data_IF_443667348750
#
_entry.id   IF_443667348750
#
_cell.length_a   1.000
_cell.length_b   1.000
_cell.length_c   1.000
_cell.angle_alpha   90.00
_cell.angle_beta   90.00
_cell.angle_gamma   90.00
#
_symmetry.space_group_name_H-M   'P 1'
#
loop_
_entity.id
_entity.type
_entity.pdbx_description
1 polymer ?
#
# COMPACT_ATOMS: atom_id res chain seq x y z
N UNK A 1 -54.71 -48.65 42.98
CA UNK A 1 -53.36 -48.63 44.21
C UNK A 1 -52.14 -49.19 44.26
N UNK A 2 -50.83 -48.59 44.45
CA UNK A 2 -51.09 -47.19 44.81
C UNK A 2 -50.46 -45.78 43.97
N UNK A 3 -50.85 -44.67 43.90
CA UNK A 3 -51.31 -43.77 44.92
C UNK A 3 -50.04 -43.02 44.61
N UNK A 4 -49.70 -41.68 44.97
CA UNK A 4 -50.84 -40.36 45.54
C UNK A 4 -50.62 -38.89 44.28
N UNK A 5 -51.89 -38.75 43.89
CA UNK A 5 -52.41 -37.91 43.59
C UNK A 5 -52.06 -36.52 44.49
N UNK A 6 -51.99 -34.73 43.85
CA UNK A 6 -53.57 -34.64 42.82
C UNK A 6 -53.22 -33.45 42.57
N UNK A 7 -54.24 -32.79 41.85
CA UNK A 7 -55.46 -31.66 41.56
C UNK A 7 -54.36 -30.17 41.27
N UNK A 8 -54.88 -29.91 40.36
CA UNK A 8 -55.73 -29.13 39.63
C UNK A 8 -56.88 -28.95 40.21
N UNK A 9 -56.79 -26.94 40.28
CA UNK A 9 -58.43 -26.51 39.52
C UNK A 9 -58.02 -25.40 39.21
N UNK A 10 -58.38 -25.04 37.56
CA UNK A 10 -59.51 -23.41 37.29
C UNK A 10 -60.18 -23.23 38.13
N UNK A 11 -60.36 -21.86 37.82
CA UNK A 11 -61.64 -20.89 37.97
C UNK A 11 -61.28 -19.41 38.80
N UNK A 12 -60.97 -18.56 38.02
CA UNK A 12 -62.00 -17.81 36.92
C UNK A 12 -63.04 -16.87 38.48
N UNK A 13 -62.79 -15.49 38.01
CA UNK A 13 -64.12 -14.65 38.16
C UNK A 13 -64.31 -13.64 39.21
N UNK A 14 -64.77 -12.56 39.66
CA UNK A 14 -65.47 -11.47 40.18
C UNK A 14 -65.08 -10.70 40.47
N UNK A 15 -65.06 -9.47 40.28
CA UNK A 15 -65.46 -8.22 40.73
C UNK A 15 -66.83 -7.82 41.60
N UNK A 16 -66.86 -7.06 42.62
CA UNK A 16 -67.61 -5.79 42.73
C UNK A 16 -67.03 -4.94 43.15
N UNK A 17 -67.74 -3.71 42.67
CA UNK A 17 -67.80 -2.61 43.11
C UNK A 17 -68.44 -2.55 44.18
N UNK A 18 -68.47 -1.32 45.92
CA UNK A 18 -69.55 -0.57 46.09
C UNK A 18 -68.55 0.65 46.66
N UNK A 19 -68.84 1.91 46.18
CA UNK A 19 -69.90 2.66 46.47
C UNK A 19 -69.94 3.04 47.78
N UNK A 20 -69.86 4.12 48.48
CA UNK A 20 -69.76 5.64 47.99
C UNK A 20 -70.53 6.50 49.55
N UNK A 21 -70.25 7.71 49.97
CA UNK A 21 -70.98 8.31 50.37
C UNK A 21 -69.97 9.49 50.84
N UNK A 22 -69.75 10.55 50.27
CA UNK A 22 -70.39 11.77 50.35
C UNK A 22 -70.38 12.56 51.83
N UNK A 23 -70.07 13.73 51.55
CA UNK A 23 -70.56 15.19 52.51
C UNK A 23 -69.49 16.43 51.34
N UNK A 24 -70.73 17.48 50.90
CA UNK A 24 -69.95 17.97 50.46
C UNK A 24 -69.44 19.30 51.57
N UNK A 25 -68.76 20.62 51.20
CA UNK A 25 -68.94 21.83 50.48
C UNK A 25 -68.07 22.89 50.75
N UNK A 26 -67.47 23.44 50.27
CA UNK A 26 -66.79 24.92 49.98
C UNK A 26 -65.85 25.38 50.07
N UNK A 27 -65.60 25.78 48.49
CA UNK A 27 -64.56 27.19 48.63
C UNK A 27 -63.25 27.52 48.94
N UNK A 28 -62.43 28.69 47.76
CA UNK A 28 -61.22 29.36 47.29
C UNK A 28 -60.06 29.00 47.61
N UNK A 29 -59.67 29.49 46.74
CA UNK A 29 -58.10 29.57 46.17
C UNK A 29 -56.87 29.63 47.44
N UNK A 30 -55.57 29.22 47.13
CA UNK A 30 -54.31 30.58 46.70
C UNK A 30 -52.97 29.15 47.29
N UNK A 31 -51.92 30.04 46.17
CA UNK A 31 -50.94 28.99 46.33
C UNK A 31 -49.53 29.28 47.41
N UNK A 32 -48.82 28.13 47.43
CA UNK A 32 -47.85 28.51 48.88
C UNK A 32 -47.20 29.21 48.96
N UNK A 33 -46.65 29.79 49.78
CA UNK A 33 -45.12 30.62 50.19
C UNK A 33 -43.97 30.25 50.13
N UNK A 34 -43.01 30.83 49.30
CA UNK A 34 -41.60 31.01 49.44
C UNK A 34 -40.99 31.32 50.36
N UNK A 35 -40.22 30.55 51.39
CA UNK A 35 -39.05 30.71 52.30
C UNK A 35 -37.53 31.48 51.78
N UNK A 36 -37.38 32.28 51.47
CA UNK A 36 -36.26 33.20 51.38
C UNK A 36 -36.67 34.65 52.34
N UNK A 37 -35.49 35.29 52.59
CA UNK A 37 -33.71 35.35 52.64
C UNK A 37 -33.55 35.95 54.00
N UNK A 38 -34.46 35.21 55.04
CA UNK A 38 -34.09 36.66 56.59
C UNK A 38 -32.92 35.86 57.55
N UNK A 39 -32.77 34.25 56.96
CA UNK A 39 -31.77 33.50 57.98
C UNK A 39 -30.42 33.73 57.68
N UNK A 40 -30.04 34.28 56.41
CA UNK A 40 -28.46 34.71 56.06
C UNK A 40 -28.45 35.67 56.32
N UNK A 41 -29.35 36.97 56.75
CA UNK A 41 -28.79 37.89 57.19
C UNK A 41 -28.64 37.89 58.70
N UNK A 42 -29.34 37.56 59.81
CA UNK A 42 -29.25 37.10 60.99
C UNK A 42 -27.91 36.26 61.00
N UNK A 43 -27.21 35.67 60.46
CA UNK A 43 -26.19 35.05 60.38
C UNK A 43 -25.02 35.93 60.42
N UNK A 44 -25.14 36.95 59.33
CA UNK A 44 -24.20 38.10 59.22
C UNK A 44 -23.69 38.85 60.17
N UNK A 45 -25.13 39.31 60.71
CA UNK A 45 -25.36 40.18 61.84
C UNK A 45 -24.60 39.48 62.87
N UNK A 46 -24.61 38.43 63.46
CA UNK A 46 -23.95 38.06 64.34
C UNK A 46 -22.59 37.56 64.56
N UNK A 47 -21.82 37.42 63.14
CA UNK A 47 -20.77 37.33 62.83
C UNK A 47 -20.12 38.84 62.95
N UNK A 48 -20.67 39.75 62.78
CA UNK A 48 -20.57 41.37 62.63
C UNK A 48 -19.70 41.92 64.10
N UNK A 49 -21.07 41.45 64.88
CA UNK A 49 -20.84 41.33 66.61
C UNK A 49 -19.44 40.80 66.92
N UNK A 50 -19.12 39.81 66.63
CA UNK A 50 -18.35 38.62 67.07
C UNK A 50 -16.69 39.20 66.78
N UNK A 51 -16.71 39.65 65.44
CA UNK A 51 -15.17 39.96 64.76
C UNK A 51 -15.32 41.11 64.44
N UNK A 52 -15.84 42.10 64.84
CA UNK A 52 -15.32 43.68 64.55
C UNK A 52 -15.08 44.05 63.29
N UNK A 53 -15.57 43.21 62.31
CA UNK A 53 -15.10 43.74 60.80
C UNK A 53 -16.27 44.05 60.07
N UNK A 54 -16.18 45.27 59.24
CA UNK A 54 -17.81 45.19 58.26
C UNK A 54 -17.90 44.00 57.40
N UNK A 55 -19.80 44.01 57.61
CA UNK A 55 -20.10 42.85 56.98
C UNK A 55 -19.75 42.83 55.64
N UNK A 56 -19.57 43.25 54.49
CA UNK A 56 -19.05 43.86 53.06
C UNK A 56 -17.82 42.52 53.59
N UNK A 57 -16.73 42.39 54.21
CA UNK A 57 -15.36 41.81 54.11
C UNK A 57 -16.17 40.39 54.64
N UNK A 58 -17.54 40.44 55.57
CA UNK A 58 -17.46 38.80 56.10
C UNK A 58 -17.90 38.32 55.01
N UNK A 59 -19.19 38.68 54.07
CA UNK A 59 -19.54 38.26 52.79
C UNK A 59 -18.15 37.92 52.32
N UNK A 60 -17.76 38.54 51.69
CA UNK A 60 -16.35 38.18 50.58
C UNK A 60 -15.35 37.41 51.27
N UNK A 61 -15.07 36.97 52.69
CA UNK A 61 -14.96 35.84 53.29
C UNK A 61 -15.67 34.74 52.72
N UNK A 62 -16.94 34.64 52.81
CA UNK A 62 -17.56 33.57 53.13
C UNK A 62 -17.70 33.26 51.65
N UNK A 63 -17.85 34.33 50.49
CA UNK A 63 -18.09 33.48 49.39
C UNK A 63 -16.36 33.03 48.48
N UNK A 64 -15.76 33.90 49.26
CA UNK A 64 -14.12 32.80 48.74
C UNK A 64 -13.65 31.49 49.53
N UNK A 65 -14.62 31.42 50.86
CA UNK A 65 -14.62 29.47 51.08
C UNK A 65 -15.73 29.25 50.80
N UNK A 66 -16.15 29.41 49.76
CA UNK A 66 -17.69 29.00 49.03
C UNK A 66 -16.39 28.69 47.58
N UNK A 67 -15.99 29.45 47.14
CA UNK A 67 -15.29 29.52 45.89
C UNK A 67 -14.14 28.21 45.91
N UNK A 68 -13.49 28.55 47.20
CA UNK A 68 -12.49 27.21 47.73
C UNK A 68 -12.96 25.74 47.68
N UNK A 69 -14.39 25.85 48.59
CA UNK A 69 -14.95 24.66 48.40
C UNK A 69 -14.84 24.04 47.21
N UNK A 70 -15.52 24.96 46.52
CA UNK A 70 -16.14 24.40 45.26
C UNK A 70 -14.92 24.40 43.97
N UNK A 71 -13.84 24.81 43.99
CA UNK A 71 -12.41 24.45 43.89
C UNK A 71 -12.45 23.07 43.98
N UNK A 72 -12.06 22.84 45.33
CA UNK A 72 -12.00 21.55 46.09
C UNK A 72 -12.89 20.59 46.00
N UNK A 73 -14.50 20.34 45.58
CA UNK A 73 -15.01 19.86 45.06
C UNK A 73 -14.75 19.45 43.57
N UNK A 74 -14.75 20.38 42.62
CA UNK A 74 -14.17 20.03 41.19
C UNK A 74 -12.62 19.71 41.13
N UNK A 75 -11.73 19.84 42.14
CA UNK A 75 -11.04 18.93 42.17
C UNK A 75 -10.55 17.52 42.56
N UNK A 76 -11.52 17.16 43.45
CA UNK A 76 -12.04 15.62 43.65
C UNK A 76 -12.81 15.49 42.75
N UNK A 77 -13.66 15.54 42.03
CA UNK A 77 -15.02 15.16 41.21
C UNK A 77 -13.50 15.14 39.98
N UNK A 78 -12.37 15.87 39.78
CA UNK A 78 -11.51 15.94 38.87
C UNK A 78 -10.69 14.54 39.00
N UNK A 79 -10.56 14.02 40.30
CA UNK A 79 -9.17 13.20 40.79
C UNK A 79 -10.43 11.97 40.66
N UNK A 80 -11.27 11.94 41.15
CA UNK A 80 -12.43 11.14 41.18
C UNK A 80 -12.83 10.54 39.55
N UNK A 81 -12.68 11.34 38.34
CA UNK A 81 -13.00 11.52 37.04
C UNK A 81 -11.53 10.88 36.51
N UNK A 82 -10.25 10.84 37.29
CA UNK A 82 -9.11 10.73 37.03
C UNK A 82 -8.76 9.41 37.65
N UNK A 83 -9.34 9.20 38.59
CA UNK A 83 -9.02 7.78 39.04
C UNK A 83 -10.19 6.25 38.49
N UNK A 84 -11.20 6.78 37.74
CA UNK A 84 -11.99 5.76 37.45
C UNK A 84 -11.64 6.06 35.86
N UNK A 85 -10.75 6.28 35.31
CA UNK A 85 -9.38 6.42 34.57
C UNK A 85 -8.55 5.66 34.02
N UNK A 86 -8.03 5.35 35.49
CA UNK A 86 -7.24 3.53 35.55
C UNK A 86 -7.52 2.34 36.42
N UNK A 87 -8.89 2.00 36.51
CA UNK A 87 -9.17 1.16 36.69
C UNK A 87 -10.37 0.39 36.21
N UNK A 88 -11.00 0.99 35.18
CA UNK A 88 -12.42 0.39 34.53
C UNK A 88 -12.01 0.66 33.01
N UNK A 89 -11.45 0.32 32.47
CA UNK A 89 -11.21 -0.38 30.41
C UNK A 89 -11.57 -1.49 30.58
N UNK A 90 -13.13 -1.68 31.22
CA UNK A 90 -13.88 -3.77 30.45
C UNK A 90 -15.12 -2.68 30.29
N UNK A 91 -15.51 -2.65 28.89
CA UNK A 91 -16.64 -2.81 28.06
C UNK A 91 -17.62 -1.15 27.35
N UNK A 92 -17.49 -1.06 26.35
CA UNK A 92 -18.53 0.05 25.99
C UNK A 92 -18.10 1.45 25.25
N UNK A 93 -17.13 1.08 24.00
CA UNK A 93 -17.21 2.37 23.09
C UNK A 93 -16.54 1.98 21.85
N UNK A 94 -17.88 1.86 20.88
CA UNK A 94 -17.56 1.60 19.28
C UNK A 94 -17.66 0.09 19.30
N UNK A 95 -18.86 -0.62 19.28
CA UNK A 95 -18.79 -2.12 18.58
C UNK A 95 -19.05 -1.48 17.22
N UNK A 96 -17.47 -1.55 16.67
CA UNK A 96 -17.15 -1.43 15.30
C UNK A 96 -17.59 -3.01 14.82
N UNK A 97 -19.35 -3.22 14.14
CA UNK A 97 -19.52 -4.29 14.16
C UNK A 97 -18.55 -5.07 13.01
N UNK A 98 -17.93 -6.30 13.11
CA UNK A 98 -17.55 -7.07 12.41
C UNK A 98 -17.90 -7.15 11.01
N UNK A 99 -19.49 -7.23 11.05
CA UNK A 99 -20.32 -7.34 9.91
C UNK A 99 -20.15 -5.76 9.29
N UNK A 100 -19.93 -4.59 9.49
CA UNK A 100 -19.81 -3.57 9.11
C UNK A 100 -18.34 -3.27 8.05
N UNK A 101 -17.15 -3.97 8.79
CA UNK A 101 -16.08 -4.10 7.87
C UNK A 101 -15.97 -4.80 7.43
N UNK A 102 -16.74 -5.82 7.35
CA UNK A 102 -17.05 -7.34 6.02
C UNK A 102 -17.67 -6.33 5.11
N UNK A 103 -18.45 -5.70 5.05
CA UNK A 103 -19.59 -4.80 4.05
C UNK A 103 -18.98 -3.78 3.73
N UNK A 104 -18.11 -3.36 4.52
CA UNK A 104 -17.50 -2.48 3.89
C UNK A 104 -16.08 -3.01 2.97
N UNK A 105 -15.57 -3.97 3.42
CA UNK A 105 -14.53 -5.00 2.42
C UNK A 105 -15.32 -5.10 1.05
N UNK A 106 -16.40 -6.02 1.14
CA UNK A 106 -17.31 -6.68 0.51
C UNK A 106 -17.43 -5.27 -0.79
N UNK A 107 -18.04 -4.45 -0.35
CA UNK A 107 -18.03 -2.99 -1.23
C UNK A 107 -17.37 -2.30 -1.69
N UNK A 108 -16.63 -2.16 -1.27
CA UNK A 108 -14.82 -1.99 -2.20
C UNK A 108 -14.94 -2.96 -3.02
N UNK A 109 -15.19 -4.78 -2.70
CA UNK A 109 -15.01 -5.71 -3.79
C UNK A 109 -15.68 -5.53 -4.63
N UNK A 110 -17.01 -5.25 -4.79
CA UNK A 110 -18.43 -4.87 -5.77
C UNK A 110 -17.28 -3.66 -6.23
N UNK A 111 -17.34 -2.79 -6.26
CA UNK A 111 -16.79 -1.60 -6.91
C UNK A 111 -15.70 -1.94 -8.28
N UNK A 112 -15.16 -2.97 -7.65
CA UNK A 112 -13.72 -3.70 -8.81
C UNK A 112 -14.71 -4.89 -9.30
N UNK A 113 -15.92 -4.92 -9.32
CA UNK A 113 -15.93 -6.15 -10.29
C UNK A 113 -18.15 -6.02 -10.40
N UNK A 114 -18.31 -5.73 -11.69
CA UNK A 114 -19.87 -5.51 -11.79
C UNK A 114 -19.98 -6.33 -12.95
N UNK A 115 -19.17 -7.33 -13.58
CA UNK A 115 -19.42 -8.16 -15.16
C UNK A 115 -19.01 -9.55 -14.87
N UNK A 116 -19.22 -10.00 -13.84
CA UNK A 116 -18.97 -11.56 -13.16
C UNK A 116 -19.70 -12.57 -12.64
N UNK A 117 -21.09 -11.70 -12.80
CA UNK A 117 -21.88 -12.93 -12.50
C UNK A 117 -22.82 -13.40 -13.54
N UNK A 118 -23.08 -12.50 -14.99
CA UNK A 118 -24.04 -13.07 -15.61
C UNK A 118 -23.56 -13.81 -16.86
N UNK A 119 -22.07 -14.29 -16.93
CA UNK A 119 -21.64 -14.75 -17.77
C UNK A 119 -21.44 -16.17 -17.26
N UNK A 120 -21.90 -16.64 -15.97
CA UNK A 120 -22.12 -18.41 -15.48
C UNK A 120 -22.91 -18.64 -15.78
N UNK A 121 -24.33 -18.43 -16.55
CA UNK A 121 -25.02 -19.27 -16.85
C UNK A 121 -24.95 -19.59 -18.21
N UNK A 122 -24.33 -19.01 -19.01
CA UNK A 122 -23.77 -19.10 -20.41
C UNK A 122 -22.77 -20.19 -20.97
N UNK A 123 -22.22 -20.46 -19.51
CA UNK A 123 -20.83 -21.39 -19.65
C UNK A 123 -20.76 -22.47 -19.45
N UNK A 124 -21.95 -23.62 -18.48
CA UNK A 124 -21.86 -24.23 -18.83
C UNK A 124 -21.83 -25.49 -19.49
N UNK A 125 -22.58 -24.89 -20.93
CA UNK A 125 -22.30 -25.80 -22.36
C UNK A 125 -20.85 -25.38 -23.01
N UNK A 126 -19.86 -25.20 -22.26
CA UNK A 126 -18.88 -24.70 -23.41
C UNK A 126 -17.70 -25.76 -22.59
N UNK A 127 -18.00 -26.63 -21.48
CA UNK A 127 -16.46 -26.92 -20.88
C UNK A 127 -16.55 -28.45 -21.57
N UNK A 128 -15.05 -27.92 -22.69
CA UNK A 128 -14.42 -29.43 -23.26
C UNK A 128 -13.82 -28.28 -24.52
N UNK A 129 -12.76 -28.59 -24.38
CA UNK A 129 -11.66 -27.63 -24.82
C UNK A 129 -11.18 -26.32 -24.86
N UNK A 130 -10.21 -25.93 -23.98
CA UNK A 130 -9.51 -24.13 -24.11
C UNK A 130 -8.73 -24.42 -22.32
N UNK A 131 -7.70 -25.36 -21.91
CA UNK A 131 -6.24 -25.14 -21.47
C UNK A 131 -5.89 -23.56 -22.14
N UNK A 132 -6.13 -23.01 -21.47
CA UNK A 132 -5.16 -21.57 -22.04
C UNK A 132 -3.95 -21.86 -21.42
N UNK A 133 -3.04 -22.29 -21.90
CA UNK A 133 -1.86 -22.46 -21.30
C UNK A 133 -1.20 -20.87 -21.56
N UNK A 134 -0.52 -20.09 -20.71
CA UNK A 134 0.08 -19.05 -21.03
C UNK A 134 1.11 -19.29 -21.66
N UNK A 135 1.22 -19.70 -23.06
CA UNK A 135 2.09 -19.83 -23.82
C UNK A 135 3.41 -18.58 -23.74
N UNK A 136 4.80 -18.71 -23.08
CA UNK A 136 5.98 -18.20 -23.31
C UNK A 136 6.38 -17.72 -24.38
N UNK A 137 5.92 -16.41 -24.79
CA UNK A 137 6.22 -16.23 -26.46
C UNK A 137 7.90 -16.62 -26.41
N UNK A 138 8.15 -17.55 -27.09
CA UNK A 138 9.34 -17.04 -27.89
C UNK A 138 9.77 -16.37 -28.66
N UNK A 139 10.68 -15.55 -28.50
CA UNK A 139 11.26 -14.38 -29.01
C UNK A 139 12.02 -14.92 -30.43
N UNK A 140 12.64 -16.13 -30.37
CA UNK A 140 13.48 -16.41 -31.50
C UNK A 140 15.13 -16.46 -30.28
N UNK A 141 16.12 -16.91 -31.36
CA UNK A 141 17.58 -17.06 -31.11
C UNK A 141 18.16 -16.33 -32.16
N UNK A 142 19.27 -16.00 -31.94
CA UNK A 142 20.71 -15.38 -32.81
C UNK A 142 21.75 -15.86 -32.49
N UNK A 143 21.59 -15.96 -33.49
CA UNK A 143 23.56 -17.13 -33.59
C UNK A 143 24.17 -15.54 -33.94
N UNK A 144 25.84 -15.69 -33.01
CA UNK A 144 26.65 -14.72 -33.48
C UNK A 144 28.10 -14.55 -33.00
N UNK A 145 29.12 -14.23 -33.94
CA UNK A 145 30.41 -14.71 -33.67
C UNK A 145 31.11 -13.51 -33.10
N UNK A 146 32.60 -13.66 -31.95
CA UNK A 146 33.39 -12.85 -32.12
C UNK A 146 34.50 -13.21 -31.77
N UNK A 147 35.08 -12.24 -32.32
CA UNK A 147 36.55 -12.59 -32.37
C UNK A 147 37.50 -10.99 -32.01
N UNK A 148 38.25 -11.24 -30.88
CA UNK A 148 39.06 -9.87 -30.57
C UNK A 148 40.77 -10.28 -31.12
N UNK A 149 40.75 -9.16 -31.74
CA UNK A 149 42.54 -8.82 -32.07
C UNK A 149 43.32 -8.15 -31.83
N UNK A 150 43.86 -8.77 -30.16
CA UNK A 150 44.68 -8.24 -29.49
C UNK A 150 45.88 -7.49 -29.99
N UNK A 151 46.15 -7.68 -30.96
CA UNK A 151 47.40 -6.64 -31.83
C UNK A 151 46.88 -5.05 -31.89
N UNK A 152 45.32 -5.25 -32.98
CA UNK A 152 44.94 -4.40 -33.20
C UNK A 152 43.88 -3.51 -32.15
N UNK A 153 43.73 -4.15 -30.70
CA UNK A 153 43.02 -3.89 -29.43
C UNK A 153 41.42 -3.62 -30.83
N UNK A 154 41.26 -4.33 -31.26
CA UNK A 154 39.76 -4.14 -32.03
C UNK A 154 39.01 -5.63 -31.60
N UNK A 155 37.66 -5.41 -31.32
CA UNK A 155 36.16 -6.34 -31.47
C UNK A 155 35.68 -6.32 -32.47
N UNK A 156 35.87 -7.53 -33.48
CA UNK A 156 35.00 -7.99 -34.59
C UNK A 156 34.13 -8.62 -34.03
N UNK A 157 32.61 -8.07 -34.40
CA UNK A 157 31.42 -8.92 -34.18
C UNK A 157 30.89 -9.28 -35.49
N UNK A 158 30.52 -10.55 -35.55
CA UNK A 158 29.53 -11.18 -37.06
C UNK A 158 28.21 -11.21 -36.48
N UNK A 159 27.14 -10.66 -37.22
CA UNK A 159 25.77 -11.29 -36.90
C UNK A 159 25.48 -12.44 -38.36
N UNK A 160 25.56 -13.70 -37.33
CA UNK A 160 25.19 -14.32 -38.63
C UNK A 160 23.82 -14.86 -39.08
N UNK A 161 22.95 -14.78 -38.08
CA UNK A 161 21.77 -15.56 -38.43
C UNK A 161 20.49 -15.41 -37.24
N UNK A 162 19.35 -15.22 -37.47
CA UNK A 162 18.49 -15.52 -36.63
C UNK A 162 17.23 -16.57 -37.11
N UNK A 163 16.28 -16.73 -35.81
CA UNK A 163 15.85 -18.20 -35.83
C UNK A 163 14.09 -18.10 -35.24
N UNK A 164 13.10 -17.98 -35.37
CA UNK A 164 12.41 -18.33 -35.39
C UNK A 164 11.64 -16.82 -34.48
N UNK A 165 12.30 -15.84 -35.23
CA UNK A 165 11.47 -14.98 -34.54
C UNK A 165 10.04 -14.41 -34.72
N UNK A 166 9.00 -13.81 -33.75
CA UNK A 166 7.78 -13.48 -33.86
C UNK A 166 7.51 -12.64 -34.68
N UNK A 167 6.07 -12.72 -35.31
CA UNK A 167 5.56 -11.93 -36.53
C UNK A 167 4.82 -11.04 -36.07
N UNK A 168 5.17 -9.72 -36.39
CA UNK A 168 4.84 -8.56 -35.76
C UNK A 168 3.70 -7.58 -36.73
N UNK A 169 4.06 -7.72 -38.07
CA UNK A 169 3.48 -7.20 -39.07
C UNK A 169 1.84 -8.27 -39.63
N UNK A 170 1.34 -6.99 -40.08
CA UNK A 170 -0.02 -7.78 -40.44
C UNK A 170 -0.79 -9.53 -41.14
N UNK A 171 0.79 -9.21 -42.06
CA UNK A 171 1.18 -10.06 -42.93
C UNK A 171 1.38 -12.07 -41.86
N UNK A 172 1.65 -11.89 -41.00
CA UNK A 172 2.52 -12.89 -40.44
C UNK A 172 3.72 -12.82 -40.93
N UNK A 173 4.32 -11.98 -40.76
CA UNK A 173 5.96 -12.24 -41.22
C UNK A 173 6.64 -10.62 -40.19
N UNK A 174 8.03 -10.65 -40.01
CA UNK A 174 8.38 -9.34 -39.83
C UNK A 174 9.69 -8.92 -41.19
N UNK A 175 10.15 -7.52 -40.77
CA UNK A 175 11.11 -6.74 -41.55
C UNK A 175 12.58 -7.38 -40.52
N UNK A 176 13.22 -7.85 -40.11
CA UNK A 176 14.06 -8.06 -38.73
C UNK A 176 15.58 -7.47 -39.51
N UNK A 177 15.46 -6.48 -38.84
CA UNK A 177 17.15 -6.12 -38.71
C UNK A 177 18.09 -5.43 -37.15
N UNK A 178 19.24 -6.09 -37.39
CA UNK A 178 19.63 -5.89 -35.77
C UNK A 178 20.97 -4.75 -35.43
N UNK A 179 20.50 -3.98 -34.83
CA UNK A 179 21.58 -2.74 -33.68
C UNK A 179 22.68 -3.56 -33.38
N UNK A 180 23.60 -2.99 -33.26
CA UNK A 180 24.88 -3.54 -32.58
C UNK A 180 25.57 -2.55 -31.69
N UNK A 181 25.52 -2.63 -30.82
CA UNK A 181 27.02 -1.66 -29.81
C UNK A 181 27.03 -2.04 -28.25
N UNK A 182 27.81 -1.20 -28.11
CA UNK A 182 28.43 -1.86 -26.66
C UNK A 182 28.07 -0.74 -25.72
N UNK A 183 27.72 -1.21 -24.51
CA UNK A 183 27.40 -0.53 -23.16
C UNK A 183 28.30 -0.22 -22.00
N UNK A 184 28.68 0.79 -21.79
CA UNK A 184 27.81 2.09 -21.55
C UNK A 184 28.02 2.85 -22.89
N UNK A 185 28.98 2.57 -23.80
CA UNK A 185 29.46 3.71 -24.78
C UNK A 185 28.07 3.68 -25.83
N UNK A 186 26.89 3.98 -25.95
CA UNK A 186 25.69 4.10 -26.63
C UNK A 186 25.85 4.70 -27.45
N UNK A 187 26.91 5.63 -28.53
CA UNK A 187 27.59 6.56 -29.21
C UNK A 187 27.82 5.82 -30.74
N UNK A 188 28.67 5.09 -30.53
CA UNK A 188 28.73 3.79 -31.63
C UNK A 188 27.97 2.80 -31.59
N UNK A 189 26.83 3.16 -33.37
CA UNK A 189 25.97 1.75 -32.96
C UNK A 189 26.09 1.35 -34.21
N UNK A 190 26.18 0.20 -34.84
CA UNK A 190 26.30 -0.44 -36.43
C UNK A 190 24.45 -0.68 -36.20
N UNK A 191 24.43 -1.28 -37.88
CA UNK A 191 23.03 -1.75 -38.28
C UNK A 191 23.18 -2.62 -39.26
N UNK A 192 22.61 -3.87 -39.47
CA UNK A 192 22.90 -4.34 -40.26
C UNK A 192 21.43 -3.96 -41.25
N UNK A 193 21.87 -5.00 -42.35
CA UNK A 193 20.37 -4.94 -43.57
C UNK A 193 19.49 -5.47 -43.11
N UNK A 194 18.18 -4.65 -43.81
CA UNK A 194 16.94 -4.94 -43.15
C UNK A 194 16.33 -6.05 -44.06
N UNK A 195 15.80 -7.28 -43.60
CA UNK A 195 15.70 -8.34 -44.35
C UNK A 195 14.20 -8.61 -44.05
N UNK A 196 13.48 -8.10 -45.93
CA UNK A 196 11.83 -8.35 -45.41
C UNK A 196 11.59 -9.43 -45.77
N UNK A 197 10.09 -9.69 -44.82
CA UNK A 197 9.30 -10.44 -44.87
C UNK A 197 9.86 -11.81 -44.40
N UNK A 198 10.07 -12.04 -43.38
CA UNK A 198 11.56 -13.19 -42.84
C UNK A 198 11.27 -13.21 -41.25
N UNK A 199 11.13 -14.58 -40.52
CA UNK A 199 11.19 -15.07 -39.37
C UNK A 199 12.74 -15.49 -39.35
N UNK A 200 13.22 -15.89 -40.03
CA UNK A 200 14.76 -16.39 -40.25
C UNK A 200 15.62 -15.89 -40.73
N UNK A 201 15.66 -14.84 -40.61
CA UNK A 201 16.79 -13.78 -41.32
C UNK A 201 18.28 -14.46 -41.27
N UNK A 202 19.15 -14.00 -42.09
CA UNK A 202 20.40 -14.86 -42.28
C UNK A 202 21.30 -13.73 -42.83
N UNK A 203 21.64 -12.57 -41.81
CA UNK A 203 22.30 -11.75 -42.27
C UNK A 203 23.97 -11.52 -42.72
N UNK A 204 24.68 -12.26 -41.85
CA UNK A 204 26.09 -12.90 -42.70
C UNK A 204 27.36 -11.22 -42.44
N UNK A 205 26.80 -10.32 -41.54
CA UNK A 205 27.76 -9.11 -41.62
C UNK A 205 28.49 -8.86 -40.33
N UNK A 206 29.64 -8.41 -40.72
CA UNK A 206 30.94 -8.52 -39.06
C UNK A 206 30.81 -6.67 -38.92
N UNK A 207 31.05 -6.12 -38.32
CA UNK A 207 31.05 -4.97 -37.52
C UNK A 207 32.95 -5.04 -36.52
N UNK A 208 33.27 -4.02 -36.64
CA UNK A 208 34.96 -3.91 -36.11
C UNK A 208 34.23 -2.45 -35.03
N UNK A 209 34.77 -2.79 -34.04
CA UNK A 209 34.75 -2.18 -32.93
C UNK A 209 36.51 -1.65 -32.66
N UNK A 210 36.62 -0.54 -33.38
CA UNK A 210 37.99 0.37 -32.94
C UNK A 210 38.29 0.41 -31.74
N UNK A 211 39.74 0.54 -31.37
CA UNK A 211 40.38 0.83 -29.97
C UNK A 211 39.76 0.89 -28.91
N UNK A 212 38.83 -0.65 -29.08
CA UNK A 212 39.05 -1.11 -27.04
C UNK A 212 39.89 -1.93 -26.60
N UNK A 213 40.16 -1.35 -26.14
CA UNK A 213 41.20 -2.32 -25.06
C UNK A 213 41.22 -3.26 -24.44
N UNK A 214 41.64 -4.20 -24.15
CA UNK A 214 41.34 -5.56 -23.54
C UNK A 214 41.16 -5.19 -22.20
N UNK A 215 41.78 -4.18 -21.05
CA UNK A 215 41.02 -3.61 -19.75
C UNK A 215 39.65 -3.49 -19.95
N UNK A 216 39.60 -2.42 -20.59
CA UNK A 216 38.00 -1.62 -20.76
C UNK A 216 36.80 -3.26 -21.64
N UNK A 217 37.34 -3.89 -22.51
CA UNK A 217 36.60 -4.74 -23.11
C UNK A 217 35.43 -5.24 -21.89
N UNK A 218 36.69 -5.82 -21.12
CA UNK A 218 36.18 -6.75 -19.15
C UNK A 218 34.66 -5.43 -18.98
N UNK A 219 34.85 -4.89 -18.61
CA UNK A 219 34.05 -3.34 -18.10
C UNK A 219 32.66 -3.30 -19.07
N UNK A 220 32.57 -3.71 -20.30
CA UNK A 220 31.44 -3.82 -21.46
C UNK A 220 31.04 -4.63 -21.71
N UNK A 221 29.55 -4.22 -22.33
CA UNK A 221 28.50 -5.51 -22.39
C UNK A 221 28.36 -5.25 -23.88
N UNK A 222 28.58 -6.25 -24.75
CA UNK A 222 28.07 -5.78 -26.48
C UNK A 222 26.48 -6.17 -25.96
N UNK A 223 25.45 -5.74 -27.07
CA UNK A 223 24.18 -5.66 -26.95
C UNK A 223 23.96 -5.65 -28.33
N UNK A 224 22.90 -6.77 -28.92
CA UNK A 224 22.66 -7.02 -29.87
C UNK A 224 20.91 -6.79 -30.10
N UNK A 225 20.40 -6.00 -30.24
CA UNK A 225 19.18 -5.65 -30.52
C UNK A 225 18.75 -5.55 -31.96
N UNK A 226 17.54 -6.76 -31.84
CA UNK A 226 16.39 -6.58 -32.95
C UNK A 226 14.99 -6.37 -33.21
N UNK A 227 15.14 -5.70 -33.78
CA UNK A 227 14.13 -4.50 -34.63
C UNK A 227 13.33 -5.19 -36.22
N UNK A 228 12.03 -5.11 -35.88
CA UNK A 228 11.58 -4.77 -36.89
C UNK A 228 11.17 -3.99 -37.80
N UNK A 229 11.40 -3.37 -38.72
CA UNK A 229 11.80 -2.63 -39.84
C UNK A 229 9.71 -2.21 -40.46
N UNK A 230 9.62 -0.81 -39.92
CA UNK A 230 8.39 -0.41 -40.65
C UNK A 230 8.42 0.61 -40.97
N UNK A 231 7.77 0.76 -42.42
CA UNK A 231 7.99 2.10 -43.73
C UNK A 231 6.96 3.03 -43.11
N UNK A 232 5.95 3.06 -42.38
CA UNK A 232 4.75 4.10 -42.03
C UNK A 232 4.75 3.97 -40.24
N UNK A 233 5.36 3.36 -39.76
CA UNK A 233 5.32 3.30 -37.82
C UNK A 233 6.56 3.03 -37.35
N UNK A 234 6.77 3.40 -35.93
CA UNK A 234 7.82 3.15 -35.50
C UNK A 234 8.26 2.02 -35.33
N UNK A 235 10.22 1.57 -35.55
CA UNK A 235 10.39 0.36 -35.20
C UNK A 235 9.52 -0.41 -34.09
N UNK A 236 9.64 -1.87 -33.96
CA UNK A 236 9.03 -2.78 -33.17
C UNK A 236 10.64 -2.89 -32.64
N UNK A 237 10.50 -2.97 -31.25
CA UNK A 237 11.80 -4.31 -31.01
C UNK A 237 11.17 -5.45 -30.77
N UNK A 238 12.06 -6.85 -31.34
CA UNK A 238 11.07 -8.02 -31.40
C UNK A 238 12.52 -8.45 -29.87
N UNK A 239 13.49 -8.09 -29.53
CA UNK A 239 14.12 -8.92 -28.94
C UNK A 239 15.65 -8.40 -28.56
N UNK A 240 16.26 -8.54 -28.08
CA UNK A 240 17.61 -8.05 -27.21
C UNK A 240 18.45 -9.56 -26.84
N UNK A 241 19.93 -9.51 -27.33
CA UNK A 241 20.63 -10.12 -26.41
C UNK A 241 21.98 -9.49 -25.98
N UNK A 242 22.17 -9.49 -25.02
CA UNK A 242 22.87 -8.85 -23.83
C UNK A 242 24.14 -9.45 -23.45
N UNK A 243 25.73 -9.31 -24.05
CA UNK A 243 26.71 -10.46 -23.49
C UNK A 243 27.95 -9.64 -22.91
N UNK A 244 27.74 -9.66 -21.99
CA UNK A 244 28.91 -8.82 -20.84
C UNK A 244 29.96 -9.33 -21.41
N UNK A 245 31.10 -8.74 -21.54
CA UNK A 245 32.69 -9.26 -22.53
C UNK A 245 33.47 -10.00 -21.29
N UNK A 246 33.12 -9.52 -19.92
CA UNK A 246 33.88 -10.00 -18.67
C UNK A 246 33.63 -11.77 -18.55
N UNK A 247 31.95 -12.14 -19.15
CA UNK A 247 31.97 -13.57 -19.25
C UNK A 247 32.07 -14.48 -20.13
N UNK A 248 32.81 -13.45 -21.30
CA UNK A 248 33.82 -14.06 -22.42
C UNK A 248 34.93 -14.18 -22.64
N UNK A 249 35.66 -15.86 -22.80
CA UNK A 249 37.36 -15.57 -22.86
C UNK A 249 37.24 -15.15 -24.63
N UNK A 250 37.21 -13.62 -24.59
CA UNK A 250 37.66 -13.23 -25.83
C UNK A 250 39.16 -13.45 -26.72
N UNK A 251 39.78 -14.45 -25.77
CA UNK A 251 41.45 -14.98 -26.36
C UNK A 251 40.81 -16.21 -27.62
N UNK A 252 39.37 -16.61 -27.57
CA UNK A 252 38.98 -17.56 -28.53
C UNK A 252 37.99 -17.18 -29.28
N UNK A 253 38.23 -17.47 -30.49
CA UNK A 253 36.86 -17.49 -31.41
C UNK A 253 35.63 -17.98 -30.72
N UNK A 254 34.43 -17.11 -30.38
CA UNK A 254 33.39 -17.63 -30.00
C UNK A 254 32.20 -17.41 -30.90
N UNK A 255 31.39 -18.62 -30.94
CA UNK A 255 30.75 -18.83 -31.95
C UNK A 255 29.62 -19.81 -31.16
N UNK A 256 28.20 -18.76 -30.90
CA UNK A 256 27.36 -19.24 -30.33
C UNK A 256 25.56 -19.21 -30.81
N UNK A 257 24.86 -19.67 -30.24
CA UNK A 257 23.42 -19.31 -30.35
C UNK A 257 22.87 -18.52 -28.69
N UNK A 258 22.03 -17.62 -28.69
CA UNK A 258 21.96 -17.06 -27.76
C UNK A 258 19.80 -16.88 -27.46
N UNK A 259 19.35 -16.88 -27.13
CA UNK A 259 17.58 -16.68 -26.79
C UNK A 259 17.57 -15.07 -26.56
N UNK A 260 16.49 -15.00 -27.70
CA UNK A 260 16.35 -13.23 -27.57
C UNK A 260 15.76 -13.06 -25.94
N UNK A 261 15.78 -12.20 -25.59
CA UNK A 261 15.79 -11.59 -24.22
C UNK A 261 14.25 -10.29 -25.34
N UNK A 262 13.08 -10.56 -23.84
CA UNK A 262 11.84 -9.48 -24.34
C UNK A 262 12.10 -8.09 -23.53
N UNK A 263 11.97 -6.99 -24.90
CA UNK A 263 12.66 -5.70 -24.58
C UNK A 263 11.42 -5.11 -24.16
N UNK A 264 10.37 -5.55 -24.37
CA UNK A 264 9.12 -5.15 -22.83
C UNK A 264 9.77 -4.34 -21.35
N UNK A 265 11.48 -5.18 -21.73
CA UNK A 265 12.34 -4.33 -20.53
C UNK A 265 13.01 -3.22 -20.94
N UNK A 266 13.75 -3.09 -21.61
CA UNK A 266 15.04 -1.79 -22.32
C UNK A 266 14.59 -0.31 -22.56
N UNK A 267 12.78 -0.31 -23.50
CA UNK A 267 12.62 0.99 -22.65
C UNK A 267 11.86 0.96 -21.48
N UNK A 268 11.97 0.08 -21.04
CA UNK A 268 11.19 -0.30 -19.11
C UNK A 268 11.80 -0.62 -18.32
N UNK A 269 12.87 -0.96 -18.36
CA UNK A 269 13.54 -1.50 -16.68
C UNK A 269 14.18 0.02 -16.27
N UNK A 270 14.63 0.64 -17.55
CA UNK A 270 14.50 1.95 -16.78
C UNK A 270 13.89 2.84 -16.36
N UNK A 271 12.65 2.40 -16.50
CA UNK A 271 11.58 2.42 -15.80
C UNK A 271 10.81 1.67 -15.16
N UNK A 272 11.07 0.27 -14.36
CA UNK A 272 10.76 -0.41 -13.91
C UNK A 272 11.46 -0.26 -12.52
N UNK A 273 11.02 0.46 -11.39
CA UNK A 273 11.47 1.14 -9.72
C UNK A 273 11.66 -0.06 -8.97
N UNK A 274 11.29 -1.54 -9.63
CA UNK A 274 11.02 -2.93 -8.79
C UNK A 274 9.05 -2.69 -8.53
N UNK A 275 9.76 -4.29 -7.57
CA UNK A 275 8.79 -4.68 -6.83
C UNK A 275 8.75 -4.65 -5.41
N UNK A 276 7.78 -4.20 -4.44
CA UNK A 276 7.78 -4.49 -3.10
C UNK A 276 6.76 -5.46 -2.52
N UNK A 277 6.98 -6.33 -1.54
CA UNK A 277 6.45 -7.44 -1.03
C UNK A 277 6.04 -7.10 0.48
N UNK A 278 4.97 -6.65 1.03
CA UNK A 278 4.44 -6.49 2.22
C UNK A 278 2.97 -6.90 2.64
N UNK A 279 2.78 -7.06 4.29
CA UNK A 279 1.79 -7.69 4.66
C UNK A 279 1.05 -6.49 5.18
N UNK A 280 -0.16 -6.40 5.11
CA UNK A 280 -1.50 -5.27 5.92
C UNK A 280 -2.41 -6.53 6.99
N UNK A 281 -2.54 -5.48 7.78
CA UNK A 281 -3.38 -6.96 8.93
C UNK A 281 -3.73 -5.38 9.97
N UNK A 282 -5.20 -5.41 9.77
CA UNK A 282 -5.94 -4.20 10.38
C UNK A 282 -7.16 -4.76 11.89
N UNK A 283 -6.80 -4.67 12.98
CA UNK A 283 -8.10 -4.74 13.85
C UNK A 283 -8.38 -3.62 14.18
N UNK A 284 -10.07 -3.98 13.81
CA UNK A 284 -10.88 -2.70 14.28
C UNK A 284 -11.14 -2.50 15.57
N UNK A 285 -11.11 -3.02 16.18
CA UNK A 285 -11.68 -3.43 18.29
C UNK A 285 -10.45 -2.22 18.66
N UNK A 286 -9.34 -2.31 17.97
CA UNK A 286 -8.06 -1.70 18.71
C UNK A 286 -7.66 -0.67 17.56
N UNK A 287 -8.53 -0.54 16.39
CA UNK A 287 -7.70 0.69 15.71
C UNK A 287 -6.41 0.52 15.56
N UNK A 288 -5.83 -0.73 15.36
CA UNK A 288 -4.54 -0.99 15.10
C UNK A 288 -4.38 -1.33 13.64
N UNK A 289 -3.17 -0.67 12.95
CA UNK A 289 -2.96 -0.94 11.80
C UNK A 289 -1.35 -1.58 11.93
N UNK A 290 -1.11 -3.06 11.49
CA UNK A 290 -0.01 -3.65 11.02
C UNK A 290 0.54 -3.44 10.01
N UNK A 291 1.59 -3.28 9.52
CA UNK A 291 2.32 -3.28 8.11
C UNK A 291 3.81 -3.66 8.86
N UNK A 292 3.96 -5.30 7.63
CA UNK A 292 4.77 -5.46 7.69
C UNK A 292 5.37 -5.65 6.82
N UNK A 293 6.85 -5.22 6.53
CA UNK A 293 7.77 -5.27 5.51
C UNK A 293 8.62 -6.50 5.06
N UNK A 294 8.38 -7.03 4.44
CA UNK A 294 9.07 -8.69 3.75
C UNK A 294 10.38 -8.36 3.08
N UNK A 295 9.80 -8.07 2.01
CA UNK A 295 11.58 -8.26 1.02
C UNK A 295 10.91 -7.12 -0.30
N UNK A 296 12.00 -6.55 -0.99
CA UNK A 296 11.88 -6.34 -2.54
C UNK A 296 12.70 -6.58 -3.46
N UNK A 297 12.39 -6.33 -5.13
CA UNK A 297 13.02 -7.27 -5.60
C UNK A 297 13.10 -6.68 -7.30
N UNK A 298 14.27 -6.47 -7.72
CA UNK A 298 14.60 -6.04 -9.25
C UNK A 298 14.37 -4.33 -8.88
N UNK A 299 15.12 -3.80 -7.62
CA UNK A 299 14.73 -2.52 -7.25
C UNK A 299 15.59 -1.80 -8.75
N UNK A 300 15.19 -0.52 -8.99
CA UNK A 300 16.28 0.17 -10.05
C UNK A 300 17.60 0.86 -9.06
N UNK A 301 18.41 0.71 -9.83
CA UNK A 301 20.56 0.70 -9.46
C UNK A 301 19.97 2.06 -9.58
N UNK A 302 20.40 3.03 -8.41
CA UNK A 302 20.86 4.66 -8.35
C UNK A 302 21.80 4.83 -8.15
N UNK A 303 23.18 3.71 -7.83
CA UNK A 303 24.47 4.39 -7.74
C UNK A 303 25.32 3.85 -8.76
N UNK A 304 26.47 4.89 -9.14
CA UNK A 304 27.46 4.99 -9.64
C UNK A 304 28.07 4.19 -9.61
N UNK A 305 28.61 3.39 -9.69
CA UNK A 305 29.54 2.27 -9.82
C UNK A 305 28.96 1.07 -8.54
N UNK A 306 28.10 1.39 -7.69
CA UNK A 306 27.76 0.11 -6.38
C UNK A 306 26.11 -0.30 -7.01
N UNK A 307 25.77 -1.25 -6.50
CA UNK A 307 23.88 -1.57 -5.99
C UNK A 307 23.36 -0.29 -5.39
N UNK A 308 21.95 -0.76 -5.39
CA UNK A 308 21.56 -0.04 -4.34
C UNK A 308 21.55 -0.10 -2.40
N UNK A 309 21.67 0.93 -1.85
CA UNK A 309 21.53 0.77 -0.49
C UNK A 309 19.77 0.78 -0.14
N UNK A 310 19.09 -0.06 -0.38
CA UNK A 310 17.39 0.40 -0.02
C UNK A 310 17.27 0.28 1.23
N UNK A 311 16.53 1.07 1.80
CA UNK A 311 15.40 1.42 2.94
C UNK A 311 14.02 1.77 2.47
N UNK A 312 12.95 1.13 3.21
CA UNK A 312 11.78 1.34 2.77
C UNK A 312 10.94 2.55 4.31
N UNK A 313 10.70 3.51 3.81
CA UNK A 313 9.61 4.52 4.68
C UNK A 313 8.27 4.15 4.69
N UNK A 314 7.38 4.80 5.49
CA UNK A 314 6.18 4.10 5.89
C UNK A 314 5.69 5.22 6.30
N UNK A 315 4.74 5.89 5.75
CA UNK A 315 3.88 6.80 6.23
C UNK A 315 2.25 6.95 6.20
N UNK A 316 1.74 7.09 7.08
CA UNK A 316 0.22 7.68 7.29
C UNK A 316 0.17 8.74 7.06
N UNK A 317 -0.53 9.34 5.46
CA UNK A 317 -1.20 10.11 5.12
C UNK A 317 -2.77 10.18 5.52
N UNK A 318 -3.34 11.88 6.03
CA UNK A 318 -4.39 12.44 6.11
C UNK A 318 -4.64 13.80 5.62
N UNK A 319 -5.82 14.04 4.52
CA UNK A 319 -5.84 15.12 4.08
C UNK A 319 -4.87 15.85 3.64
N UNK A 320 -3.52 15.29 3.11
CA UNK A 320 -2.16 15.92 2.41
C UNK A 320 -1.13 16.06 3.81
N UNK A 321 -1.68 15.57 5.18
CA UNK A 321 -0.71 16.14 5.89
C UNK A 321 -0.12 14.26 6.27
N UNK A 322 1.30 14.28 6.86
CA UNK A 322 2.19 13.49 6.98
C UNK A 322 1.66 12.81 8.66
N UNK A 323 0.82 12.16 9.23
CA UNK A 323 0.39 11.80 10.42
C UNK A 323 1.56 11.17 11.00
N UNK A 324 2.21 9.91 11.08
CA UNK A 324 2.87 8.91 11.68
C UNK A 324 3.95 8.54 9.75
N UNK A 325 5.24 8.51 10.72
CA UNK A 325 6.25 8.14 9.64
C UNK A 325 7.18 6.59 10.63
N UNK A 326 7.47 5.43 10.26
CA UNK A 326 8.46 4.86 10.28
C UNK A 326 9.33 4.50 9.58
N UNK A 327 10.60 3.61 9.62
CA UNK A 327 11.49 3.61 8.11
C UNK A 327 12.01 1.89 8.81
N UNK A 328 12.38 1.38 7.98
CA UNK A 328 13.28 -0.17 8.41
C UNK A 328 14.64 0.23 8.58
N UNK A 329 15.56 -1.09 8.26
CA UNK A 329 16.87 -1.30 8.27
C UNK A 329 17.26 -0.73 7.31
N UNK A 330 18.60 -0.37 6.74
CA UNK A 330 19.24 0.15 5.46
C UNK A 330 19.89 -1.67 5.16
N UNK A 331 19.18 -1.79 3.86
CA UNK A 331 20.30 -2.65 3.48
C UNK A 331 21.53 -2.48 2.48
N UNK A 332 22.52 -2.70 2.83
CA UNK A 332 23.53 -2.44 1.91
C UNK A 332 23.62 -2.86 0.71
N UNK A 333 24.02 -2.72 -0.65
CA UNK A 333 24.64 -2.79 -1.53
C UNK A 333 23.84 -4.30 -2.61
N UNK A 334 22.45 -4.22 -2.54
CA UNK A 334 21.07 -5.49 -2.76
C UNK A 334 19.93 -4.70 -3.75
N UNK A 335 19.98 -5.01 -4.50
CA UNK A 335 18.76 -4.75 -5.66
C UNK A 335 17.52 -5.44 -4.86
N UNK A 336 17.43 -6.61 -4.20
CA UNK A 336 16.28 -7.43 -3.77
C UNK A 336 16.45 -7.89 -1.86
N UNK A 337 16.35 -6.27 -1.40
CA UNK A 337 16.62 -7.17 -0.19
C UNK A 337 15.58 -7.36 0.59
N UNK A 338 15.93 -8.30 1.43
CA UNK A 338 14.95 -8.91 2.57
C UNK A 338 14.84 -8.03 4.02
N UNK A 339 13.74 -7.37 4.73
CA UNK A 339 13.92 -7.00 6.02
C UNK A 339 12.91 -7.92 6.51
N UNK A 340 11.38 -8.34 6.66
CA UNK A 340 11.04 -8.97 7.91
C UNK A 340 10.70 -7.76 8.53
N UNK A 341 10.34 -6.73 8.44
CA UNK A 341 10.32 -5.70 9.55
C UNK A 341 8.74 -5.27 9.99
N UNK A 342 7.95 -5.32 11.13
CA UNK A 342 7.12 -5.18 12.09
C UNK A 342 6.70 -3.67 12.41
N UNK A 343 6.00 -3.04 11.79
CA UNK A 343 5.37 -1.59 12.08
C UNK A 343 3.67 -1.64 12.49
N UNK A 344 3.65 -0.68 13.37
CA UNK A 344 2.57 -0.64 13.78
C UNK A 344 1.98 0.67 13.88
N UNK A 345 0.58 1.30 13.54
CA UNK A 345 0.02 2.26 13.48
C UNK A 345 -1.21 2.45 14.35
N UNK A 346 -1.32 3.30 15.02
CA UNK A 346 -3.15 2.79 15.40
C UNK A 346 -3.53 4.32 14.59
N UNK A 347 -5.04 3.56 14.16
CA UNK A 347 -5.70 4.01 12.91
C UNK A 347 -7.06 3.59 13.55
N UNK A 348 -7.74 4.90 13.48
CA UNK A 348 -9.42 4.55 14.41
C UNK A 348 -10.02 3.79 12.68
N UNK A 349 -11.06 3.25 13.55
CA UNK A 349 -12.00 2.72 12.27
C UNK A 349 -12.57 3.72 11.61
N UNK A 350 -13.05 4.70 11.84
CA UNK A 350 -13.92 6.38 11.56
C UNK A 350 -12.76 7.08 10.61
N UNK A 351 -11.30 6.87 11.03
CA UNK A 351 -10.61 7.21 9.91
C UNK A 351 -10.14 6.34 9.26
N UNK A 352 -10.12 4.78 9.22
CA UNK A 352 -9.31 3.94 7.77
C UNK A 352 -9.85 4.40 6.68
N UNK A 353 -10.83 4.64 6.21
CA UNK A 353 -11.36 5.00 5.28
C UNK A 353 -10.76 6.53 4.06
N UNK A 354 -10.18 7.08 5.20
CA UNK A 354 -10.01 8.72 4.97
C UNK A 354 -8.63 8.39 5.24
N UNK A 355 -7.44 7.58 5.43
CA UNK A 355 -6.04 7.70 5.72
C UNK A 355 -5.67 7.02 4.27
N UNK A 356 -4.46 7.71 3.57
CA UNK A 356 -3.84 6.59 2.70
C UNK A 356 -2.20 6.31 3.74
N UNK A 357 -1.91 4.75 3.21
CA UNK A 357 -0.82 4.24 3.59
C UNK A 357 0.26 4.52 2.22
N UNK A 358 1.20 5.38 2.69
CA UNK A 358 2.96 5.79 1.62
C UNK A 358 3.25 4.96 1.91
N UNK A 359 4.08 3.72 1.19
CA UNK A 359 5.03 3.31 1.30
C UNK A 359 6.34 3.64 0.21
N UNK A 360 7.67 3.96 0.36
CA UNK A 360 8.18 4.78 -0.67
C UNK A 360 9.64 4.24 0.37
N UNK A 361 10.29 2.90 -1.25
CA UNK A 361 11.59 2.53 -1.54
C UNK A 361 12.70 3.54 -1.85
N UNK A 362 14.03 3.97 -1.05
CA UNK A 362 14.78 5.39 -0.69
C UNK A 362 16.21 4.10 -0.42
N UNK A 363 16.74 4.60 -1.31
CA UNK A 363 18.18 4.64 -2.06
C UNK A 363 19.14 5.28 -1.11
N UNK A 364 20.04 5.02 -0.06
CA UNK A 364 20.94 5.71 1.13
C UNK A 364 22.20 5.77 0.30
N UNK A 365 22.40 7.23 0.29
CA UNK A 365 23.82 7.62 -0.15
C UNK A 365 24.13 7.78 1.18
N UNK A 366 25.43 7.65 1.33
CA UNK A 366 26.15 8.09 2.29
C UNK A 366 27.17 9.48 2.20
N UNK A 367 26.81 10.10 0.67
CA UNK A 367 27.58 11.75 0.77
C UNK A 367 25.95 12.00 -0.57
N UNK A 368 25.50 12.58 0.34
CA UNK A 368 24.45 13.22 -0.53
C UNK A 368 22.97 13.13 0.10
N UNK A 369 22.10 13.24 -1.22
CA UNK A 369 20.48 13.55 -0.63
C UNK A 369 19.54 12.30 -0.89
N UNK A 370 19.64 11.19 -0.19
CA UNK A 370 18.81 9.96 0.02
C UNK A 370 18.19 9.91 -1.16
N UNK A 371 17.92 9.26 -2.85
CA UNK A 371 16.87 9.22 -3.46
C UNK A 371 16.00 8.30 -3.54
N UNK A 372 14.78 9.07 -3.76
CA UNK A 372 13.66 8.05 -3.55
C UNK A 372 13.57 6.82 -4.92
N UNK A 373 13.38 5.87 -4.93
CA UNK A 373 13.72 4.59 -5.81
C UNK A 373 12.15 4.53 -6.44
N UNK A 374 11.27 4.72 -5.52
CA UNK A 374 9.73 4.56 -6.26
C UNK A 374 8.79 4.45 -4.69
N UNK A 375 7.60 3.91 -4.89
CA UNK A 375 6.65 4.51 -4.10
C UNK A 375 4.96 3.98 -4.39
N UNK A 376 4.29 3.43 -3.32
CA UNK A 376 3.42 2.98 -3.65
C UNK A 376 2.28 3.15 -2.30
N UNK A 377 0.84 3.88 -3.28
CA UNK A 377 0.11 4.27 -2.11
C UNK A 377 -1.46 3.50 -2.27
N UNK A 378 -1.66 2.79 -0.91
CA UNK A 378 -2.63 2.46 -0.44
C UNK A 378 -4.05 3.22 0.25
N UNK A 379 -5.30 2.48 0.55
CA UNK A 379 -6.18 3.56 0.70
C UNK A 379 -7.93 4.33 0.16
N UNK A 380 -7.10 5.17 0.58
CA UNK A 380 -8.09 6.46 -0.01
C UNK A 380 -7.62 7.27 -1.12
N UNK A 381 -8.23 7.03 -2.17
CA UNK A 381 -8.06 7.14 -3.85
C UNK A 381 -6.92 5.79 -4.32
N UNK A 382 -6.47 5.00 -3.55
CA UNK A 382 -6.12 3.91 -4.44
C UNK A 382 -7.01 3.23 -5.39
N UNK A 383 -6.21 3.21 -6.36
CA UNK A 383 -6.57 2.21 -7.78
C UNK A 383 -5.86 0.75 -8.18
N UNK A 384 -6.96 -0.42 -8.71
CA UNK A 384 -6.34 -1.60 -9.15
C UNK A 384 -5.83 -2.33 -7.83
N UNK A 385 -4.55 -3.03 -8.03
CA UNK A 385 -3.94 -3.77 -7.10
C UNK A 385 -3.57 -3.13 -5.54
N UNK A 386 -3.63 -2.16 -5.24
CA UNK A 386 -3.38 -0.89 -4.26
C UNK A 386 -4.54 -1.17 -3.83
N UNK A 387 -6.18 -0.69 -4.01
CA UNK A 387 -6.97 -0.91 -3.63
C UNK A 387 -7.69 -2.19 -3.61
N UNK A 388 -6.80 -3.26 -4.19
CA UNK A 388 -8.01 -4.80 -3.82
C UNK A 388 -6.72 -5.19 -2.84
N UNK A 389 -5.51 -4.60 -2.15
CA UNK A 389 -5.00 -5.13 -1.41
C UNK A 389 -5.48 -4.70 0.43
N UNK A 390 -5.76 -3.01 0.16
CA UNK A 390 -6.85 -2.42 1.07
C UNK A 390 -8.06 -2.94 1.27
N UNK A 391 -8.83 -3.26 0.25
CA UNK A 391 -9.83 -3.67 0.66
C UNK A 391 -10.08 -5.31 1.23
N UNK A 392 -9.32 -6.09 0.58
CA UNK A 392 -8.86 -7.91 1.24
C UNK A 392 -8.19 -7.46 2.51
N UNK A 393 -7.41 -6.47 3.26
CA UNK A 393 -7.23 -6.44 4.53
C UNK A 393 -8.75 -5.84 5.22
N UNK A 394 -9.24 -5.02 4.60
CA UNK A 394 -10.53 -4.86 5.41
C UNK A 394 -11.55 -5.87 5.76
N UNK A 395 -11.94 -6.56 4.42
CA UNK A 395 -12.71 -8.22 4.57
C UNK A 395 -11.97 -9.05 5.23
N UNK A 396 -10.86 -8.89 5.60
CA UNK A 396 -10.65 -10.34 6.32
C UNK A 396 -9.49 -9.87 7.79
N UNK A 397 -10.75 -9.42 8.75
CA UNK A 397 -10.18 -8.51 9.89
C UNK A 397 -9.56 -9.67 11.00
N UNK A 398 -8.49 -8.88 11.34
CA UNK A 398 -7.27 -9.94 12.11
C UNK A 398 -6.64 -10.79 11.36
N UNK A 399 -6.53 -10.86 9.93
CA UNK A 399 -5.55 -11.77 9.21
C UNK A 399 -4.72 -10.75 8.51
N UNK A 400 -3.07 -11.31 8.56
CA UNK A 400 -2.41 -10.58 7.60
C UNK A 400 -2.66 -10.84 6.30
N UNK A 401 -2.56 -9.97 5.45
CA UNK A 401 -3.01 -10.12 4.10
C UNK A 401 -1.62 -9.96 3.20
N UNK A 402 -0.67 -10.38 2.60
CA UNK A 402 0.84 -10.20 2.13
C UNK A 402 0.42 -10.26 0.12
N UNK A 403 0.65 -9.06 -0.44
CA UNK A 403 0.83 -8.89 -1.66
C UNK A 403 2.37 -8.10 -1.92
N UNK A 404 2.27 -8.71 -3.16
CA UNK A 404 3.28 -7.62 -4.15
C UNK A 404 2.76 -6.38 -4.93
N UNK A 405 3.46 -5.64 -4.78
CA UNK A 405 3.21 -3.93 -5.68
C UNK A 405 4.22 -3.38 -6.27
N UNK A 406 3.76 -3.61 -7.46
CA UNK A 406 4.96 -2.59 -8.38
C UNK A 406 5.03 -1.18 -7.87
N UNK A 407 6.33 -0.79 -7.91
CA UNK A 407 6.63 0.61 -7.68
C UNK A 407 6.47 1.87 -8.50
N UNK A 408 5.52 2.59 -8.34
CA UNK A 408 5.44 3.98 -8.96
C UNK A 408 6.59 4.98 -8.62
N UNK A 409 6.34 5.99 -9.94
CA UNK A 409 7.29 7.24 -9.51
C UNK A 409 6.89 8.20 -8.68
N UNK A 410 7.93 8.42 -7.71
CA UNK A 410 7.64 9.20 -6.42
C UNK A 410 6.76 10.71 -6.93
N UNK A 411 7.24 10.93 -8.27
CA UNK A 411 6.69 12.39 -8.93
C UNK A 411 5.60 12.82 -9.36
N UNK A 412 4.90 11.48 -9.79
CA UNK A 412 3.58 11.80 -10.37
C UNK A 412 2.07 12.56 -9.71
N UNK A 413 2.20 12.69 -8.31
CA UNK A 413 1.12 13.39 -7.87
C UNK A 413 1.61 14.67 -7.98
N UNK A 414 1.94 15.35 -8.30
CA UNK A 414 2.04 16.88 -8.50
C UNK A 414 1.23 16.99 -10.14
N UNK A 415 0.69 16.80 -10.82
CA UNK A 415 -0.03 17.10 -12.07
C UNK A 415 -1.43 16.36 -11.83
N UNK A 416 -2.27 17.21 -10.77
CA UNK A 416 -3.97 17.35 -10.92
C UNK A 416 -4.00 18.54 -10.30
#
# INVERSE_FOLDING_TARGET
PPEVAGKIVETSSILPEIEGSTSEEGLSTEPPSTKGPNEFKIVVDKLEKETGLEGWIIISILVGVGLLFLLICFCCIRRCFRKRRAKDGKKGKGIVDLKSVQLLGSAYKEKVQPDMEELTENAEDIAEEGESKQSEQKLGKLQYKLEYDFNSNSLSVTVIQAEELPALDMGGTSDPYVKVYLLPDKKKKFETKVHRKTLNPVFNETFTFKSVPYADAMNKTLVFAIFDFDRFSKHDQIGEVKVPLCQVDLAQTIEEWKELQSVEGEGGQDNKLGDICFSLRYVPTAGKLTVVILEAKNLKKMDVGGLSDPYVKIAIMQNGKRLKKKKTSIKKCTLNPYYNESFSFEVPFEQIQKVQLVITVVDYDRIGTSEPIGKVVLGYNASGTELRHWSDMLASPRRPIAQWHTLKDPEDEKKD
#
